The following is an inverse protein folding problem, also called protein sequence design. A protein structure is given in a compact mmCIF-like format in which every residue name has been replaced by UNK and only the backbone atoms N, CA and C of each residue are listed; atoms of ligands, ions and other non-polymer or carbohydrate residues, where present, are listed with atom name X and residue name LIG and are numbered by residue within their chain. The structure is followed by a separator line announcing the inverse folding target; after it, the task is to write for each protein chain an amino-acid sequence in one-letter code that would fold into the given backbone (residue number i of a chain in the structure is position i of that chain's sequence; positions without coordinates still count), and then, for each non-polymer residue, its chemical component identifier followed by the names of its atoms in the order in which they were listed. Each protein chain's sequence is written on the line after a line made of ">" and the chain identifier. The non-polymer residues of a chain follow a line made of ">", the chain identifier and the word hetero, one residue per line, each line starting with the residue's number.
data_IF_797134258461
#
_entry.id   IF_797134258461
#
_cell.length_a   1.000
_cell.length_b   1.000
_cell.length_c   1.000
_cell.angle_alpha   90.00
_cell.angle_beta   90.00
_cell.angle_gamma   90.00
#
_symmetry.space_group_name_H-M   'P 1'
#
loop_
_entity.id
_entity.type
_entity.pdbx_description
1 polymer ?
#
# COMPACT_ATOMS: atom_id res chain seq x y z
N UNK A 1 -28.27 -22.49 50.17
CA UNK A 1 -29.45 -21.86 50.08
C UNK A 1 -29.14 -20.10 49.88
N UNK A 2 -29.47 -19.18 48.67
CA UNK A 2 -31.01 -18.76 48.62
C UNK A 2 -31.13 -18.14 48.52
N UNK A 3 -31.75 -16.64 47.32
CA UNK A 3 -31.63 -15.72 47.21
C UNK A 3 -32.52 -14.55 48.17
N UNK A 4 -32.29 -13.27 47.86
CA UNK A 4 -33.48 -12.22 48.18
C UNK A 4 -32.72 -10.97 48.34
N UNK A 5 -32.71 -10.17 46.93
CA UNK A 5 -33.36 -9.56 46.27
C UNK A 5 -34.08 -7.89 46.92
N UNK A 6 -33.53 -6.97 46.49
CA UNK A 6 -34.57 -6.32 46.27
C UNK A 6 -34.37 -4.90 45.83
N UNK A 7 -34.31 -5.24 43.91
CA UNK A 7 -34.15 -3.48 43.35
C UNK A 7 -34.86 -2.28 43.70
N UNK A 8 -33.89 -1.07 42.98
CA UNK A 8 -34.64 -0.17 42.01
C UNK A 8 -34.03 0.77 42.44
N UNK A 9 -33.44 1.99 41.56
CA UNK A 9 -34.04 2.54 40.05
C UNK A 9 -32.64 2.99 39.58
N UNK A 10 -32.79 2.48 37.71
CA UNK A 10 -32.64 3.10 36.70
C UNK A 10 -31.54 4.22 36.42
N UNK A 11 -30.70 3.85 35.94
CA UNK A 11 -29.30 4.82 35.25
C UNK A 11 -29.70 4.24 33.55
N UNK A 12 -29.99 4.95 32.88
CA UNK A 12 -30.89 4.27 31.78
C UNK A 12 -30.32 3.82 31.16
N UNK A 13 -30.21 2.47 30.68
CA UNK A 13 -29.16 1.59 29.90
C UNK A 13 -29.96 2.09 28.09
N UNK A 14 -29.33 2.40 27.32
CA UNK A 14 -29.65 2.57 26.14
C UNK A 14 -29.03 1.32 25.38
N UNK A 15 -30.22 0.86 25.63
CA UNK A 15 -30.78 -0.62 24.48
C UNK A 15 -30.43 -0.19 23.15
N UNK A 16 -29.80 0.04 21.95
CA UNK A 16 -30.05 -0.02 21.01
C UNK A 16 -30.43 -1.27 20.83
N UNK A 17 -31.42 -1.11 19.76
CA UNK A 17 -32.34 -2.03 18.60
C UNK A 17 -31.59 -2.95 17.91
N UNK A 18 -31.27 -4.05 18.48
CA UNK A 18 -30.36 -5.13 18.40
C UNK A 18 -30.92 -5.59 16.82
N UNK A 19 -31.81 -5.47 16.50
CA UNK A 19 -32.53 -6.06 15.04
C UNK A 19 -31.89 -4.79 13.95
N UNK A 20 -31.22 -5.91 13.25
CA UNK A 20 -30.52 -5.37 12.06
C UNK A 20 -28.82 -5.40 11.81
N UNK A 21 -28.11 -5.71 13.07
CA UNK A 21 -26.71 -6.23 13.11
C UNK A 21 -26.56 -7.64 12.44
N UNK A 22 -25.61 -7.05 11.84
CA UNK A 22 -25.50 -9.09 10.67
C UNK A 22 -24.14 -9.52 11.77
N UNK A 23 -24.54 -10.74 12.13
CA UNK A 23 -23.86 -11.33 13.10
C UNK A 23 -22.30 -11.54 12.65
N UNK A 24 -21.42 -11.17 13.42
CA UNK A 24 -19.96 -11.21 13.05
C UNK A 24 -19.54 -12.50 13.07
N UNK A 25 -19.70 -13.40 12.00
CA UNK A 25 -19.24 -14.75 11.92
C UNK A 25 -18.24 -15.19 11.90
N UNK A 26 -17.31 -14.26 11.49
CA UNK A 26 -15.67 -14.60 11.42
C UNK A 26 -15.05 -13.20 11.83
N UNK A 27 -13.96 -12.98 12.79
CA UNK A 27 -13.45 -11.76 12.84
C UNK A 27 -12.19 -12.31 12.23
N UNK A 28 -11.47 -11.35 11.11
CA UNK A 28 -10.20 -11.45 10.70
C UNK A 28 -9.36 -10.18 10.98
N UNK A 29 -8.36 -11.00 12.03
CA UNK A 29 -7.61 -9.81 12.36
C UNK A 29 -6.64 -9.53 11.21
N UNK A 30 -6.17 -7.95 11.07
CA UNK A 30 -5.18 -7.09 10.18
C UNK A 30 -4.00 -8.49 10.32
N UNK A 31 -3.37 -8.87 11.17
CA UNK A 31 -2.19 -9.83 10.93
C UNK A 31 -2.12 -10.86 10.23
N UNK A 32 -3.26 -11.58 10.46
CA UNK A 32 -4.09 -12.86 9.64
C UNK A 32 -4.12 -12.49 8.05
N UNK A 33 -4.04 -11.35 7.46
CA UNK A 33 -4.02 -10.87 5.94
C UNK A 33 -2.24 -11.11 5.31
N UNK A 34 -1.30 -10.72 6.38
CA UNK A 34 -0.24 -10.45 5.91
C UNK A 34 -0.12 -9.53 4.68
N UNK A 35 -0.53 -8.27 4.80
CA UNK A 35 -0.31 -7.37 4.14
C UNK A 35 0.62 -5.84 4.69
N UNK A 36 1.34 -5.27 3.46
CA UNK A 36 2.13 -4.32 3.23
C UNK A 36 1.33 -2.98 3.59
N UNK A 37 0.04 -3.23 2.43
CA UNK A 37 -0.37 -1.43 2.59
C UNK A 37 -2.06 -1.82 1.89
N UNK A 38 -3.02 -1.00 2.63
CA UNK A 38 -4.31 -1.18 2.55
C UNK A 38 -4.61 0.66 2.12
N UNK A 39 -5.20 0.14 0.86
CA UNK A 39 -5.51 1.61 -0.12
C UNK A 39 -6.73 1.76 -0.59
N UNK A 40 -7.80 2.58 -0.63
CA UNK A 40 -8.80 2.55 -1.60
C UNK A 40 -8.85 3.24 -3.15
N UNK A 41 -9.40 2.13 -4.18
CA UNK A 41 -8.66 2.98 -5.87
C UNK A 41 -10.39 2.76 -6.51
N UNK A 42 -10.46 3.58 -7.32
CA UNK A 42 -11.91 3.92 -7.90
C UNK A 42 -13.06 3.03 -6.98
N UNK A 43 -13.36 3.56 -5.41
CA UNK A 43 -13.78 3.21 -4.74
C UNK A 43 -13.77 2.07 -4.23
N UNK A 44 -12.64 0.90 -4.92
CA UNK A 44 -12.46 -0.37 -4.31
C UNK A 44 -11.62 -0.57 -2.88
N UNK A 45 -11.94 -1.55 -2.03
CA UNK A 45 -10.83 -1.90 -0.94
C UNK A 45 -10.11 -2.35 -1.38
N UNK A 46 -8.92 -2.37 -1.54
CA UNK A 46 -7.77 -3.27 -1.90
C UNK A 46 -6.51 -3.22 -0.91
N UNK A 47 -5.86 -4.12 -1.19
CA UNK A 47 -4.41 -4.36 -0.48
C UNK A 47 -3.25 -5.36 -1.15
N UNK A 48 -2.30 -4.57 -0.78
CA UNK A 48 -0.66 -5.00 -1.37
C UNK A 48 -0.61 -5.69 -0.66
N UNK A 49 0.26 -7.00 -1.13
CA UNK A 49 1.46 -8.03 -0.59
C UNK A 49 3.10 -7.99 -0.97
N UNK A 50 3.92 -7.35 -0.57
CA UNK A 50 5.17 -8.20 -0.81
C UNK A 50 5.89 -9.30 -0.41
N UNK A 51 6.22 -10.27 -1.45
CA UNK A 51 6.99 -10.87 -0.52
C UNK A 51 8.26 -10.87 0.35
N UNK A 52 8.54 -10.25 1.12
CA UNK A 52 9.46 -10.19 1.49
C UNK A 52 11.01 -10.70 1.64
N UNK A 53 10.14 -12.07 1.81
CA UNK A 53 11.30 -13.51 1.55
C UNK A 53 11.26 -14.01 0.59
N UNK A 54 10.60 -13.88 -0.23
CA UNK A 54 11.04 -14.26 -1.68
C UNK A 54 11.14 -13.24 -2.80
N UNK A 55 12.08 -12.68 -3.03
CA UNK A 55 12.32 -11.93 -4.27
C UNK A 55 12.06 -11.98 -5.73
N UNK A 56 11.55 -13.81 -5.85
CA UNK A 56 11.78 -14.29 -7.10
C UNK A 56 10.15 -14.43 -7.24
N UNK A 57 9.21 -13.98 -6.43
CA UNK A 57 7.69 -14.18 -6.44
C UNK A 57 7.23 -12.72 -6.68
N UNK A 58 6.14 -12.58 -7.26
CA UNK A 58 5.86 -11.06 -7.80
C UNK A 58 4.94 -11.20 -6.61
N UNK A 59 4.53 -9.67 -6.41
CA UNK A 59 3.84 -8.86 -5.57
C UNK A 59 2.36 -9.23 -5.80
N UNK A 60 1.48 -8.86 -4.83
CA UNK A 60 0.13 -9.63 -5.25
C UNK A 60 -0.86 -8.22 -4.68
N UNK A 61 -2.05 -7.90 -5.55
CA UNK A 61 -2.86 -7.47 -5.48
C UNK A 61 -4.25 -7.97 -4.90
N UNK A 62 -5.14 -7.63 -4.12
CA UNK A 62 -5.82 -8.01 -3.40
C UNK A 62 -7.37 -7.48 -3.59
N UNK A 63 -8.42 -7.36 -3.94
CA UNK A 63 -9.51 -6.52 -3.96
C UNK A 63 -10.49 -7.18 -3.61
N UNK A 64 -11.22 -6.44 -2.70
CA UNK A 64 -12.58 -6.99 -1.51
C UNK A 64 -13.60 -6.28 -2.28
N UNK A 65 -14.60 -8.01 -1.92
CA UNK A 65 -15.67 -7.44 -3.02
C UNK A 65 -17.29 -7.21 -1.42
N UNK A 66 -17.81 -6.28 -1.33
CA UNK A 66 -18.81 -6.62 -0.24
C UNK A 66 -20.07 -6.33 -0.98
N UNK A 67 -21.48 -7.18 -0.77
CA UNK A 67 -22.27 -7.14 -0.89
C UNK A 67 -23.10 -5.79 -0.50
N UNK A 68 -24.55 -5.91 -0.93
CA UNK A 68 -25.29 -4.59 -1.26
C UNK A 68 -25.45 -3.60 0.04
N UNK A 69 -25.16 -4.68 0.97
CA UNK A 69 -25.24 -4.41 2.71
C UNK A 69 -23.82 -3.91 3.46
N UNK A 70 -23.03 -3.77 2.35
CA UNK A 70 -21.13 -3.45 2.88
C UNK A 70 -20.63 -4.34 3.80
N UNK A 71 -21.17 -5.69 3.31
CA UNK A 71 -20.40 -7.17 4.08
C UNK A 71 -19.45 -7.66 3.03
N UNK A 72 -18.54 -7.76 3.61
CA UNK A 72 -16.78 -8.49 3.32
C UNK A 72 -18.03 -9.80 2.80
N UNK A 73 -17.75 -9.97 0.97
CA UNK A 73 -18.43 -11.52 0.45
C UNK A 73 -16.76 -12.31 -0.21
N UNK A 74 -16.10 -11.53 -1.03
CA UNK A 74 -15.09 -12.63 -1.14
C UNK A 74 -13.86 -11.70 -1.43
N UNK A 75 -12.39 -11.86 -2.10
CA UNK A 75 -11.20 -11.33 -2.33
C UNK A 75 -11.21 -11.78 -3.88
N UNK A 76 -10.84 -11.28 -4.57
CA UNK A 76 -10.09 -11.32 -5.81
C UNK A 76 -8.57 -11.30 -5.47
N UNK A 77 -7.87 -11.86 -6.22
CA UNK A 77 -6.18 -12.03 -6.03
C UNK A 77 -5.84 -11.38 -7.43
N UNK A 78 -5.19 -10.80 -7.91
CA UNK A 78 -4.10 -10.85 -8.62
C UNK A 78 -2.60 -10.91 -8.59
N UNK A 79 -1.84 -11.21 -9.41
CA UNK A 79 -0.59 -11.46 -9.54
C UNK A 79 0.38 -10.57 -10.59
N UNK A 80 1.26 -9.32 -9.99
CA UNK A 80 1.37 -8.39 -10.35
C UNK A 80 2.87 -8.39 -11.07
N UNK A 81 2.86 -9.42 -12.24
CA UNK A 81 3.59 -9.77 -13.47
C UNK A 81 4.75 -8.62 -13.14
N UNK A 82 6.50 -8.67 -13.58
CA UNK A 82 7.02 -7.86 -13.85
C UNK A 82 7.37 -6.94 -12.57
N UNK A 83 6.49 -7.16 -11.49
CA UNK A 83 6.43 -6.55 -10.26
C UNK A 83 7.28 -7.33 -9.07
N UNK A 84 8.14 -6.43 -8.53
CA UNK A 84 9.02 -7.28 -7.79
C UNK A 84 9.50 -6.36 -6.41
N UNK A 85 8.70 -6.69 -5.02
CA UNK A 85 9.60 -5.94 -3.99
C UNK A 85 9.07 -4.57 -4.13
N UNK A 86 7.75 -4.13 -4.87
CA UNK A 86 7.38 -2.57 -5.14
C UNK A 86 6.28 -2.22 -4.44
N UNK A 87 6.77 -0.63 -3.67
CA UNK A 87 5.81 0.17 -2.69
C UNK A 87 4.75 0.94 -3.46
N UNK A 88 3.38 0.37 -3.35
CA UNK A 88 1.95 0.78 -3.69
C UNK A 88 2.40 2.88 -3.26
N UNK A 89 1.69 3.48 -4.14
CA UNK A 89 1.53 4.56 -3.40
C UNK A 89 -0.34 5.30 -4.06
N UNK A 90 -0.65 5.69 -3.57
CA UNK A 90 -2.14 6.21 -4.39
C UNK A 90 -2.06 7.32 -4.30
N UNK A 91 -2.25 8.17 -5.37
CA UNK A 91 -2.30 9.21 -5.51
C UNK A 91 -3.67 10.09 -6.64
N UNK A 92 -4.66 11.27 -6.51
CA UNK A 92 -5.53 11.51 -7.53
C UNK A 92 -6.37 10.12 -8.01
N UNK A 93 -6.40 9.22 -7.19
CA UNK A 93 -7.41 8.11 -7.20
C UNK A 93 -6.79 6.95 -8.15
N UNK A 94 -5.01 7.24 -8.87
CA UNK A 94 -4.47 6.38 -9.48
C UNK A 94 -3.30 5.48 -8.12
N UNK A 95 -3.35 4.44 -8.71
CA UNK A 95 -2.08 3.52 -7.98
C UNK A 95 -1.31 3.49 -8.84
N UNK A 96 0.52 3.80 -7.75
CA UNK A 96 1.22 4.01 -8.85
C UNK A 96 2.32 2.65 -7.75
N UNK A 97 2.89 2.16 -8.57
CA UNK A 97 3.87 0.85 -7.47
C UNK A 97 5.51 1.54 -7.88
N UNK A 98 5.91 1.59 -6.99
CA UNK A 98 7.86 2.28 -7.45
C UNK A 98 8.58 0.77 -6.66
N UNK A 99 9.25 0.61 -7.71
CA UNK A 99 10.65 -0.51 -6.97
C UNK A 99 11.92 0.03 -8.05
N UNK A 100 13.33 -0.27 -7.24
CA UNK A 100 14.50 -0.36 -7.56
C UNK A 100 14.48 -1.50 -8.56
N UNK A 101 15.08 -1.68 -9.59
CA UNK A 101 15.66 -2.89 -9.99
C UNK A 101 17.36 -2.55 -10.37
N UNK A 102 17.61 -3.84 -9.47
CA UNK A 102 19.20 -3.49 -9.36
C UNK A 102 20.02 -4.38 -11.10
N UNK A 103 20.98 -4.04 -11.74
CA UNK A 103 21.71 -4.94 -12.94
C UNK A 103 23.12 -4.00 -12.72
N UNK A 104 24.33 -5.09 -12.29
CA UNK A 104 25.40 -4.36 -12.64
C UNK A 104 26.09 -3.50 -11.53
N UNK A 105 25.59 -3.29 -10.55
CA UNK A 105 25.67 -2.08 -9.67
C UNK A 105 24.76 -0.74 -10.24
N UNK A 106 24.13 -0.76 -11.06
CA UNK A 106 22.85 0.33 -11.16
C UNK A 106 21.78 -0.05 -10.44
N UNK A 107 20.99 0.92 -10.36
CA UNK A 107 19.54 0.57 -9.73
C UNK A 107 18.32 1.28 -10.62
N UNK A 108 17.90 1.10 -11.30
CA UNK A 108 16.63 1.93 -11.75
C UNK A 108 15.34 1.96 -11.26
N UNK A 109 15.19 2.98 -11.52
CA UNK A 109 13.73 3.10 -10.84
C UNK A 109 12.68 2.93 -11.56
N UNK A 110 11.93 1.97 -10.95
CA UNK A 110 10.12 1.44 -12.15
C UNK A 110 9.31 1.99 -11.56
N UNK A 111 8.14 2.70 -11.82
CA UNK A 111 6.90 3.12 -11.64
C UNK A 111 6.08 2.61 -12.51
N UNK A 112 4.96 1.37 -12.10
CA UNK A 112 4.02 1.25 -12.43
C UNK A 112 2.59 1.59 -12.07
N UNK A 113 1.57 2.46 -13.40
CA UNK A 113 0.30 2.21 -12.64
C UNK A 113 -0.75 0.94 -12.86
N UNK A 114 -0.79 0.81 -11.94
CA UNK A 114 -2.13 -0.20 -12.07
C UNK A 114 -3.55 0.13 -11.58
N UNK A 115 -4.25 -0.82 -12.43
CA UNK A 115 -5.88 -0.82 -11.93
C UNK A 115 -6.23 -1.20 -11.05
N UNK A 116 -7.64 -1.16 -10.58
CA UNK A 116 -8.59 -2.08 -9.50
C UNK A 116 -8.25 -3.50 -9.98
N UNK A 117 -7.95 -4.06 -11.02
CA UNK A 117 -7.81 -5.13 -11.94
C UNK A 117 -6.82 -6.31 -11.79
N UNK A 118 -5.46 -5.44 -11.43
CA UNK A 118 -4.17 -5.82 -11.46
C UNK A 118 -3.48 -5.39 -12.46
N UNK A 119 -4.12 -4.76 -13.60
CA UNK A 119 -3.64 -4.55 -14.80
C UNK A 119 -2.50 -3.52 -14.80
N UNK A 120 -1.52 -3.32 -15.19
CA UNK A 120 -0.69 -2.83 -15.45
C UNK A 120 -0.65 -1.91 -16.59
N UNK A 121 -1.25 -0.11 -16.36
CA UNK A 121 -1.53 0.82 -17.35
C UNK A 121 -1.14 1.19 -18.25
N UNK A 122 0.57 1.53 -17.51
CA UNK A 122 1.97 2.06 -18.13
C UNK A 122 2.78 1.97 -17.07
N UNK A 123 4.69 1.99 -17.85
CA UNK A 123 5.39 1.80 -16.89
C UNK A 123 6.40 3.15 -17.36
N UNK A 124 7.24 3.28 -16.34
CA UNK A 124 8.20 4.58 -16.52
C UNK A 124 9.52 3.95 -15.87
N UNK A 125 10.26 4.51 -16.72
CA UNK A 125 11.79 4.00 -15.78
C UNK A 125 12.72 5.48 -15.65
N UNK A 126 13.27 5.39 -14.68
CA UNK A 126 14.52 6.64 -14.44
C UNK A 126 15.80 6.00 -15.14
N UNK A 127 16.50 7.10 -15.53
CA UNK A 127 18.45 7.08 -15.54
C UNK A 127 18.26 6.41 -14.13
N UNK A 128 20.02 5.84 -14.16
CA UNK A 128 21.08 4.82 -13.31
C UNK A 128 20.51 5.57 -11.92
N UNK A 129 20.58 4.92 -10.64
CA UNK A 129 20.80 5.45 -9.50
C UNK A 129 21.74 4.87 -9.11
N UNK A 130 22.80 4.72 -8.66
CA UNK A 130 23.84 3.60 -7.25
C UNK A 130 23.25 3.72 -5.84
N UNK A 131 23.51 2.65 -5.41
CA UNK A 131 23.60 2.29 -4.08
C UNK A 131 22.24 2.66 -3.36
N UNK A 132 21.10 2.72 -4.16
CA UNK A 132 19.97 2.92 -3.49
C UNK A 132 19.11 1.65 -3.03
N UNK A 133 18.43 1.47 -1.59
CA UNK A 133 18.04 0.38 -0.99
C UNK A 133 16.51 0.19 -1.16
N UNK A 134 15.81 1.28 -1.25
CA UNK A 134 14.32 1.60 -1.62
C UNK A 134 13.63 2.87 -1.79
N UNK A 135 12.87 3.31 -2.64
CA UNK A 135 12.18 3.74 -2.97
C UNK A 135 10.74 4.05 -2.90
N UNK A 136 10.43 5.22 -3.19
CA UNK A 136 8.88 5.75 -2.92
C UNK A 136 8.47 6.85 -3.71
N UNK A 137 7.64 6.63 -4.62
CA UNK A 137 6.73 7.97 -4.75
C UNK A 137 6.53 8.55 -3.87
N UNK A 138 6.13 9.64 -4.18
CA UNK A 138 5.92 10.62 -3.29
C UNK A 138 4.62 11.67 -3.65
N UNK A 139 4.79 12.09 -5.23
CA UNK A 139 3.97 13.32 -6.05
C UNK A 139 4.28 13.08 -7.48
N UNK A 140 2.49 12.86 -8.24
CA UNK A 140 2.69 12.99 -9.35
C UNK A 140 2.29 14.03 -9.89
N UNK A 141 2.54 14.86 -10.65
CA UNK A 141 2.04 15.84 -11.64
C UNK A 141 2.25 15.61 -13.16
N UNK A 142 1.44 16.72 -13.81
CA UNK A 142 1.40 16.42 -15.62
C UNK A 142 2.96 16.84 -15.97
N UNK A 143 3.57 17.51 -15.07
CA UNK A 143 5.52 17.15 -15.52
C UNK A 143 6.57 16.91 -14.75
N UNK A 144 6.26 16.25 -13.75
CA UNK A 144 6.89 15.45 -13.25
C UNK A 144 6.63 14.73 -12.02
N UNK A 145 7.73 13.25 -11.38
CA UNK A 145 7.40 12.64 -10.75
C UNK A 145 8.63 13.05 -9.09
N UNK A 146 8.01 13.10 -8.22
CA UNK A 146 8.59 13.27 -6.94
C UNK A 146 9.12 11.97 -6.44
N UNK A 147 9.96 11.68 -5.64
CA UNK A 147 10.46 10.41 -4.85
C UNK A 147 11.03 10.66 -3.77
N UNK A 148 11.29 9.56 -2.51
CA UNK A 148 12.11 9.76 -1.78
C UNK A 148 12.95 8.48 -2.17
N UNK A 149 14.35 8.70 -1.90
CA UNK A 149 15.08 7.32 -2.09
C UNK A 149 15.98 7.07 -0.64
N UNK A 150 15.69 5.43 -0.18
CA UNK A 150 16.89 5.63 1.16
C UNK A 150 18.04 4.80 0.36
N UNK A 151 18.97 5.39 0.82
CA UNK A 151 20.51 4.86 0.57
C UNK A 151 21.29 4.12 2.10
N UNK A 152 22.16 3.75 2.65
CA UNK A 152 22.91 3.15 3.84
C UNK A 152 23.05 3.84 4.78
N UNK A 153 23.59 5.10 4.33
CA UNK A 153 24.00 6.76 4.92
C UNK A 153 23.06 8.12 4.57
N UNK A 154 22.05 8.04 3.63
CA UNK A 154 21.44 9.10 3.47
C UNK A 154 20.08 8.95 3.03
N UNK A 155 19.23 10.21 2.79
CA UNK A 155 17.82 10.09 2.48
C UNK A 155 18.08 10.77 1.30
N UNK A 156 17.81 10.93 0.06
CA UNK A 156 17.53 11.63 -1.15
C UNK A 156 16.25 12.03 -1.84
N UNK A 157 15.98 13.36 -1.60
CA UNK A 157 14.58 13.77 -2.26
C UNK A 157 14.97 14.23 -3.65
N UNK A 158 14.29 13.52 -4.77
CA UNK A 158 14.60 13.19 -5.92
C UNK A 158 13.30 13.97 -7.04
N UNK A 159 13.31 14.22 -7.74
CA UNK A 159 12.94 14.84 -8.88
C UNK A 159 13.11 15.00 -10.13
N UNK A 160 12.31 13.92 -11.05
CA UNK A 160 12.66 13.55 -12.26
C UNK A 160 11.06 13.53 -13.16
N UNK A 161 11.56 14.21 -14.63
CA UNK A 161 10.76 14.59 -15.65
C UNK A 161 10.18 12.98 -16.21
N UNK A 162 9.11 13.10 -17.21
CA UNK A 162 8.41 11.71 -17.48
C UNK A 162 9.13 11.25 -18.56
N UNK A 163 10.28 12.21 -19.18
CA UNK A 163 11.11 10.84 -19.95
C UNK A 163 12.27 10.33 -19.03
N UNK A 164 11.95 10.82 -18.17
CA UNK A 164 13.42 9.48 -17.20
C UNK A 164 14.84 11.02 -16.52
N UNK A 165 14.42 11.61 -16.78
CA UNK A 165 15.75 12.87 -16.82
C UNK A 165 15.61 12.98 -15.09
N UNK A 166 16.46 13.43 -14.44
CA UNK A 166 17.25 13.56 -13.00
C UNK A 166 16.99 14.96 -13.14
N UNK A 167 16.00 16.00 -12.49
CA UNK A 167 15.47 17.12 -12.60
C UNK A 167 16.29 18.33 -11.82
N UNK A 168 16.28 17.48 -10.31
CA UNK A 168 17.07 18.10 -9.27
C UNK A 168 17.13 16.54 -8.31
N UNK A 169 17.79 16.78 -7.51
CA UNK A 169 18.42 15.99 -6.44
C UNK A 169 18.88 17.04 -5.13
N UNK A 170 18.05 16.67 -3.81
CA UNK A 170 18.70 17.30 -2.49
C UNK A 170 18.97 16.11 -1.52
N UNK A 171 20.17 15.71 -0.61
CA UNK A 171 19.98 15.32 0.69
C UNK A 171 19.36 15.95 1.38
N UNK A 172 18.26 14.88 1.63
CA UNK A 172 17.31 15.67 3.29
C UNK A 172 18.07 15.16 4.54
N UNK A 173 18.81 13.52 4.46
CA UNK A 173 18.71 13.34 5.72
C UNK A 173 20.13 12.45 5.22
N UNK A 174 20.96 13.14 6.66
CA UNK A 174 22.52 11.93 6.33
C UNK A 174 22.75 11.79 7.88
N UNK A 175 22.85 10.35 7.94
CA UNK A 175 23.57 9.58 9.02
C UNK A 175 25.13 10.27 8.99
N UNK A 176 25.41 10.65 10.01
CA UNK A 176 26.70 11.13 10.85
C UNK A 176 27.46 10.31 11.38
N UNK A 177 28.96 9.12 10.74
CA UNK A 177 29.29 8.51 10.98
C UNK A 177 30.44 8.80 12.07
N UNK A 178 30.36 8.66 13.46
CA UNK A 178 31.27 9.18 14.15
C UNK A 178 32.55 8.27 14.09
#
# INVERSE_FOLDING_TARGET
>A
MSLSSTSTEREGEIVLPLQNRFRITKEIVRKDLGMDAIFCLNNQCCSYQIDLFNHKKYDKLFVYQFDKNGLYKTRKQYILENIWNGYPTVTRDKCFVTCGKWSNSLCTIHVSEIDENGNILSDWKSEAIADMNSVFLLSYSDTKMEFITFHENHVDYLVYSFEGILLSRKIIYQVETN
#
